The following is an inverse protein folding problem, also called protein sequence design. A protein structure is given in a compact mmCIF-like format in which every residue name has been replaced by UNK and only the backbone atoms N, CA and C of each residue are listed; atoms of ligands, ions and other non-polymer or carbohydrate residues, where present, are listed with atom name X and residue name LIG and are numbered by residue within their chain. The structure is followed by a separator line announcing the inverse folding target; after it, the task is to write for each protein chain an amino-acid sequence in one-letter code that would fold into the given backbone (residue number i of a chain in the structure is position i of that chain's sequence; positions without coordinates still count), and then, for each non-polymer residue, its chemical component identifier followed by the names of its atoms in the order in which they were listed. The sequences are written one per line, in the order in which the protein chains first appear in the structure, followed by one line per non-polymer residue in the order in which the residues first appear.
data_IF_869191371691
#
_entry.id   IF_869191371691
#
_cell.length_a   1.000
_cell.length_b   1.000
_cell.length_c   1.000
_cell.angle_alpha   90.00
_cell.angle_beta   90.00
_cell.angle_gamma   90.00
#
_symmetry.space_group_name_H-M   'P 1'
#
loop_
_entity.id
_entity.type
_entity.pdbx_description
1 polymer ?
#
# COMPACT_ATOMS: atom_id res chain seq x y z
N UNK A 1 1.74 -7.06 25.22
CA UNK A 1 1.34 -7.46 23.98
C UNK A 1 2.65 -7.65 23.27
N UNK A 2 3.07 -8.97 22.85
CA UNK A 2 4.36 -8.92 22.25
C UNK A 2 4.84 -8.22 20.49
N UNK A 3 5.63 -7.28 21.25
CA UNK A 3 6.57 -5.93 20.46
C UNK A 3 6.82 -6.98 19.02
N UNK A 4 6.27 -7.02 17.73
CA UNK A 4 6.66 -7.99 16.31
C UNK A 4 8.17 -6.86 16.19
N UNK A 5 9.53 -7.93 15.79
CA UNK A 5 10.58 -6.98 15.73
C UNK A 5 10.78 -7.84 14.22
N UNK A 6 10.60 -6.27 13.11
CA UNK A 6 11.28 -6.53 12.08
C UNK A 6 10.98 -7.59 11.15
N UNK A 7 10.96 -7.74 9.85
CA UNK A 7 11.19 -7.99 8.38
C UNK A 7 12.32 -8.28 8.28
N UNK A 8 12.80 -9.78 8.43
CA UNK A 8 13.77 -10.40 8.45
C UNK A 8 14.80 -10.41 6.86
N UNK A 9 13.53 -11.49 5.91
CA UNK A 9 13.85 -11.81 4.63
C UNK A 9 12.76 -11.63 3.62
N UNK A 10 13.22 -11.02 2.87
CA UNK A 10 11.80 -10.57 1.48
C UNK A 10 12.52 -11.86 0.32
N UNK A 11 11.39 -12.41 -0.10
CA UNK A 11 12.01 -13.64 -1.39
C UNK A 11 10.40 -13.55 -2.25
N UNK A 12 10.84 -14.43 -3.21
CA UNK A 12 9.71 -14.60 -3.72
C UNK A 12 9.45 -16.41 -3.93
N UNK A 13 8.41 -16.65 -3.90
CA UNK A 13 7.92 -18.14 -4.36
C UNK A 13 6.84 -18.32 -5.15
N UNK A 14 6.41 -19.51 -5.65
CA UNK A 14 5.39 -19.50 -6.65
C UNK A 14 4.32 -18.93 -6.23
N UNK A 15 3.71 -18.70 -4.89
CA UNK A 15 2.53 -18.60 -4.08
C UNK A 15 2.70 -17.34 -4.36
N UNK A 16 3.41 -16.62 -4.44
CA UNK A 16 4.04 -15.44 -3.99
C UNK A 16 4.89 -14.67 -3.25
N UNK A 17 5.00 -13.08 -2.81
CA UNK A 17 6.33 -12.98 -1.87
C UNK A 17 5.68 -13.09 -0.43
N UNK A 18 7.34 -13.59 0.05
CA UNK A 18 7.06 -14.01 1.56
C UNK A 18 7.81 -13.32 2.94
N UNK A 19 7.94 -13.40 3.44
CA UNK A 19 9.02 -12.95 4.58
C UNK A 19 8.71 -13.40 5.89
N UNK A 20 9.73 -13.65 6.74
CA UNK A 20 10.26 -13.56 8.01
C UNK A 20 10.09 -12.54 8.91
N UNK A 21 9.34 -13.04 9.87
CA UNK A 21 8.91 -11.89 10.93
C UNK A 21 9.77 -12.66 12.95
N UNK A 22 10.26 -11.45 13.13
CA UNK A 22 10.29 -12.53 14.66
C UNK A 22 9.35 -11.80 15.98
N UNK A 23 8.74 -13.26 16.46
CA UNK A 23 7.74 -12.72 17.30
C UNK A 23 8.40 -13.39 18.54
N UNK A 24 8.83 -12.06 19.59
CA UNK A 24 9.36 -12.58 21.07
C UNK A 24 8.15 -13.30 21.73
N UNK A 25 8.77 -14.41 22.66
CA UNK A 25 7.94 -14.94 23.83
C UNK A 25 8.61 -15.03 24.68
N UNK A 26 7.96 -15.87 25.67
CA UNK A 26 8.51 -15.79 27.11
C UNK A 26 10.19 -16.32 27.11
N UNK A 27 10.01 -17.64 26.02
CA UNK A 27 10.64 -18.58 26.23
C UNK A 27 11.69 -18.35 25.45
N UNK A 28 12.04 -17.53 24.53
CA UNK A 28 12.65 -16.81 23.28
C UNK A 28 12.04 -15.94 22.31
N UNK A 29 11.84 -16.65 21.11
CA UNK A 29 11.66 -15.84 19.94
C UNK A 29 11.18 -16.52 18.62
N UNK A 30 10.13 -16.76 18.00
CA UNK A 30 9.75 -17.40 17.31
C UNK A 30 9.85 -16.92 15.77
N UNK A 31 9.91 -17.62 14.74
CA UNK A 31 10.17 -16.93 13.27
C UNK A 31 8.93 -17.75 12.36
N UNK A 32 8.11 -16.51 12.20
CA UNK A 32 6.63 -16.71 11.81
C UNK A 32 7.50 -16.05 9.91
N UNK A 33 7.00 -17.26 9.01
CA UNK A 33 7.29 -16.81 7.91
C UNK A 33 5.63 -16.81 7.60
N UNK A 34 5.82 -15.72 6.41
CA UNK A 34 4.44 -14.79 5.85
C UNK A 34 4.26 -15.31 4.43
N UNK A 35 3.42 -15.61 4.13
CA UNK A 35 3.12 -15.50 2.67
C UNK A 35 1.84 -14.59 2.24
N UNK A 36 2.59 -13.69 1.40
CA UNK A 36 0.73 -13.18 0.69
C UNK A 36 0.92 -13.63 -0.56
N UNK A 37 -0.71 -14.30 -1.02
CA UNK A 37 -0.80 -14.84 -2.29
C UNK A 37 -0.51 -13.64 -3.81
N UNK A 38 -0.26 -14.10 -4.53
CA UNK A 38 0.42 -13.78 -6.20
C UNK A 38 -0.82 -12.71 -6.19
N UNK A 39 -1.96 -13.64 -6.28
CA UNK A 39 -2.96 -12.50 -7.10
C UNK A 39 -3.34 -11.45 -5.82
N UNK A 40 -3.71 -11.52 -4.39
CA UNK A 40 -3.90 -10.20 -3.85
C UNK A 40 -2.27 -9.51 -3.51
N UNK A 41 -1.41 -9.81 -3.75
CA UNK A 41 0.02 -9.18 -4.24
C UNK A 41 -0.45 -7.72 -5.35
N UNK A 42 -0.86 -8.78 -6.34
CA UNK A 42 -1.21 -7.58 -7.56
C UNK A 42 -2.47 -7.27 -7.12
N UNK A 43 -3.21 -7.07 -6.74
CA UNK A 43 -3.95 -6.21 -6.27
C UNK A 43 -3.41 -5.23 -5.20
N UNK A 44 -2.63 -5.34 -4.35
CA UNK A 44 -2.32 -4.07 -3.53
C UNK A 44 -1.18 -3.48 -3.96
N UNK A 45 -0.04 -3.86 -4.97
CA UNK A 45 0.46 -3.18 -5.74
C UNK A 45 0.25 -2.16 -6.66
N UNK A 46 -1.27 -2.90 -7.14
CA UNK A 46 -2.02 -1.92 -8.09
C UNK A 46 -2.26 -0.73 -7.32
N UNK A 47 -3.24 -1.00 -6.16
CA UNK A 47 -3.92 -0.15 -4.91
C UNK A 47 -3.01 0.66 -4.54
N UNK A 48 -1.26 0.04 -4.37
CA UNK A 48 -0.45 1.28 -3.15
C UNK A 48 0.78 1.20 -4.11
N UNK A 49 0.53 2.23 -5.50
CA UNK A 49 1.77 2.02 -6.22
C UNK A 49 3.05 2.91 -5.82
N UNK A 50 2.72 3.54 -4.55
CA UNK A 50 3.94 4.63 -3.89
C UNK A 50 4.41 3.83 -2.97
N UNK A 51 3.90 2.43 -2.47
CA UNK A 51 4.32 2.10 -1.12
C UNK A 51 5.28 1.65 -1.53
N UNK A 52 6.84 0.94 -1.58
CA UNK A 52 7.58 -0.03 -1.55
C UNK A 52 7.12 -1.63 -0.98
N UNK A 53 7.66 -2.38 -1.73
CA UNK A 53 7.45 -3.88 -1.48
C UNK A 53 7.41 -3.97 -0.16
N UNK A 54 8.50 -3.77 0.48
CA UNK A 54 8.78 -4.32 1.67
C UNK A 54 7.98 -3.20 3.08
N UNK A 55 7.33 -1.94 2.71
CA UNK A 55 6.11 -1.61 3.52
C UNK A 55 4.81 -1.92 3.24
N UNK A 56 4.89 -2.88 2.10
CA UNK A 56 3.67 -3.42 1.59
C UNK A 56 3.30 -4.90 2.80
N UNK A 57 4.58 -5.33 2.61
CA UNK A 57 4.89 -6.87 3.09
C UNK A 57 4.62 -6.76 4.76
N UNK A 58 5.72 -5.70 5.58
CA UNK A 58 5.62 -5.43 7.07
C UNK A 58 4.23 -5.19 7.13
N UNK A 59 3.45 -4.36 6.50
CA UNK A 59 2.05 -3.85 6.88
C UNK A 59 0.96 -4.93 7.15
N UNK A 60 1.17 -6.03 6.12
CA UNK A 60 0.07 -7.36 5.98
C UNK A 60 0.52 -8.35 6.54
N UNK A 61 1.86 -8.64 6.74
CA UNK A 61 2.45 -9.44 7.81
C UNK A 61 2.20 -9.05 9.26
N UNK A 62 2.13 -7.88 9.64
CA UNK A 62 1.64 -7.34 11.04
C UNK A 62 0.62 -7.53 11.29
N UNK A 63 -0.39 -6.87 10.65
CA UNK A 63 -1.64 -7.55 10.54
C UNK A 63 -2.17 -8.81 10.86
N UNK A 64 -1.18 -9.57 9.45
CA UNK A 64 -1.91 -11.18 9.94
C UNK A 64 -1.04 -11.98 11.05
N UNK A 65 -0.25 -11.16 11.57
CA UNK A 65 -0.16 -11.76 12.65
C UNK A 65 -0.44 -11.46 13.86
N UNK A 66 -1.08 -10.40 14.31
CA UNK A 66 -1.23 -9.63 15.32
C UNK A 66 -2.81 -10.17 15.25
N UNK A 67 -3.89 -10.43 14.05
CA UNK A 67 -5.25 -10.68 14.20
C UNK A 67 -5.52 -12.97 14.94
N UNK A 68 -3.84 -13.51 14.53
CA UNK A 68 -3.82 -14.73 14.63
C UNK A 68 -3.55 -14.76 16.46
N UNK A 69 -2.75 -13.46 16.59
CA UNK A 69 -2.70 -13.60 17.92
C UNK A 69 -3.76 -13.28 18.81
N UNK A 70 -4.43 -11.99 18.04
CA UNK A 70 -6.25 -12.03 18.68
C UNK A 70 -7.01 -12.76 18.98
N UNK A 71 -7.05 -13.49 17.91
CA UNK A 71 -7.80 -15.03 17.72
C UNK A 71 -7.69 -16.09 18.13
N UNK A 72 -6.41 -16.38 18.91
CA UNK A 72 -5.60 -17.55 19.44
C UNK A 72 -5.19 -17.93 18.58
N UNK A 73 -5.76 -18.12 17.30
CA UNK A 73 -4.93 -19.35 16.37
C UNK A 73 -3.37 -19.26 16.20
N UNK A 74 -3.34 -20.86 16.04
CA UNK A 74 -2.17 -21.11 16.00
C UNK A 74 -1.06 -20.49 15.06
N UNK A 75 0.17 -19.92 15.69
CA UNK A 75 1.15 -19.98 14.51
C UNK A 75 2.31 -21.10 14.34
N UNK A 76 1.30 -21.45 13.29
CA UNK A 76 2.40 -22.86 13.25
C UNK A 76 1.93 -22.92 11.48
N UNK A 77 3.63 -23.49 10.85
CA UNK A 77 3.84 -23.40 9.63
C UNK A 77 3.89 -21.91 8.51
N UNK A 78 3.73 -22.10 7.62
CA UNK A 78 3.40 -20.45 6.95
C UNK A 78 1.94 -19.45 7.39
N UNK A 79 2.07 -18.60 7.25
CA UNK A 79 0.76 -17.60 7.24
C UNK A 79 0.69 -17.20 6.01
N UNK A 80 -0.28 -17.90 5.79
CA UNK A 80 -0.95 -17.45 4.45
C UNK A 80 -2.02 -16.01 4.64
N UNK A 81 -1.72 -14.96 4.38
CA UNK A 81 -2.33 -13.61 4.14
C UNK A 81 -3.91 -13.69 3.23
N UNK A 82 -5.04 -13.03 3.69
CA UNK A 82 -6.08 -13.20 2.91
C UNK A 82 -6.69 -11.64 3.23
N UNK A 83 -7.95 -11.32 2.10
CA UNK A 83 -8.31 -10.09 1.63
C UNK A 83 -8.33 -9.37 3.21
N UNK A 84 -8.65 -10.25 4.20
CA UNK A 84 -8.51 -9.42 5.42
C UNK A 84 -8.01 -8.73 5.99
N UNK A 85 -6.66 -9.28 5.88
CA UNK A 85 -5.26 -8.63 6.48
C UNK A 85 -4.65 -7.46 5.67
N UNK A 86 -5.12 -7.01 4.51
CA UNK A 86 -5.37 -6.18 3.61
C UNK A 86 -6.07 -5.10 3.57
N UNK A 87 -7.24 -4.90 4.26
CA UNK A 87 -8.48 -4.69 4.29
C UNK A 87 -8.61 -3.14 3.72
N UNK A 88 -7.76 -2.12 4.22
CA UNK A 88 -7.45 -0.57 4.38
C UNK A 88 -6.59 -0.03 3.70
N UNK A 89 -5.63 -0.84 3.17
CA UNK A 89 -4.90 -0.72 1.83
C UNK A 89 -5.24 -1.19 0.46
N UNK A 90 -6.63 -1.49 0.42
CA UNK A 90 -7.59 -1.56 -0.92
C UNK A 90 -8.48 -0.09 -0.34
N UNK A 91 -8.30 0.34 -1.85
CA UNK A 91 -9.20 1.52 -1.79
C UNK A 91 -10.48 0.95 -1.52
N UNK A 92 -11.94 1.63 -0.74
CA UNK A 92 -12.98 1.28 -0.48
C UNK A 92 -14.01 0.88 -2.11
N UNK A 93 -13.33 1.78 -2.75
CA UNK A 93 -14.10 1.12 -4.75
C UNK A 93 -12.63 0.97 -5.14
N UNK A 94 -12.99 -0.04 -5.96
CA UNK A 94 -12.58 -0.07 -8.03
C UNK A 94 -12.05 1.55 -8.22
N UNK A 95 -11.79 2.14 -7.92
CA UNK A 95 -11.26 3.60 -8.59
C UNK A 95 -9.81 3.16 -8.83
N UNK A 96 -9.67 3.07 -9.91
CA UNK A 96 -7.87 3.06 -10.16
C UNK A 96 -7.18 4.06 -9.60
N UNK A 97 -5.90 4.03 -8.64
CA UNK A 97 -5.00 5.41 -8.59
C UNK A 97 -4.93 6.33 -9.50
N UNK A 98 -4.48 6.05 -10.86
CA UNK A 98 -4.76 6.90 -11.63
C UNK A 98 -6.24 7.99 -12.30
N UNK A 99 -6.86 6.90 -11.64
CA UNK A 99 -8.11 7.83 -11.90
C UNK A 99 -8.73 8.67 -10.77
N UNK A 100 -7.73 8.32 -9.43
CA UNK A 100 -7.81 9.27 -8.49
C UNK A 100 -7.29 10.38 -8.60
N UNK A 101 -6.18 10.70 -9.28
CA UNK A 101 -5.83 11.98 -9.68
C UNK A 101 -6.41 12.63 -10.95
N UNK A 102 -7.42 12.00 -11.39
CA UNK A 102 -8.44 13.03 -12.33
C UNK A 102 -9.95 13.07 -11.43
N UNK A 103 -10.18 12.66 -10.85
CA UNK A 103 -11.37 12.95 -9.90
C UNK A 103 -11.57 14.41 -9.61
N UNK A 104 -12.54 15.34 -9.77
CA UNK A 104 -12.57 16.56 -9.45
C UNK A 104 -13.34 16.49 -8.28
N UNK A 105 -12.33 16.85 -7.38
CA UNK A 105 -12.95 16.72 -5.70
C UNK A 105 -14.43 17.33 -4.87
N UNK A 106 -14.04 18.59 -6.21
CA UNK A 106 -15.78 19.31 -5.96
C UNK A 106 -17.07 18.56 -5.98
N UNK A 107 -16.74 18.16 -7.70
CA UNK A 107 -18.07 17.61 -8.23
C UNK A 107 -17.80 16.09 -8.33
N UNK A 108 -16.68 15.25 -8.24
CA UNK A 108 -16.89 13.75 -8.61
C UNK A 108 -17.12 13.17 -9.88
N UNK A 109 -16.99 14.47 -11.00
CA UNK A 109 -16.45 13.71 -12.06
C UNK A 109 -15.28 13.44 -12.63
N UNK A 110 -15.15 12.40 -13.38
CA UNK A 110 -13.45 12.14 -14.12
C UNK A 110 -12.93 12.80 -15.22
N UNK A 111 -12.28 13.80 -14.76
CA UNK A 111 -11.43 14.73 -16.12
C UNK A 111 -10.65 13.88 -17.02
N UNK A 112 -11.08 14.31 -18.13
CA UNK A 112 -10.84 13.60 -19.13
C UNK A 112 -8.86 13.61 -19.43
N UNK A 113 -8.27 12.91 -19.99
CA UNK A 113 -6.78 12.66 -19.60
C UNK A 113 -6.25 14.16 -20.48
N UNK A 114 -6.77 14.66 -21.75
CA UNK A 114 -6.05 15.71 -21.60
C UNK A 114 -6.11 17.39 -21.47
N UNK A 115 -7.38 17.42 -20.23
CA UNK A 115 -7.54 18.22 -19.42
C UNK A 115 -6.94 18.45 -17.88
N UNK A 116 -5.35 16.96 -18.04
CA UNK A 116 -4.61 17.08 -17.10
C UNK A 116 -3.32 18.06 -17.36
N UNK A 117 -3.29 19.20 -16.96
CA UNK A 117 -2.39 19.86 -17.14
C UNK A 117 -0.69 19.12 -16.44
N UNK A 118 -0.35 18.58 -16.66
CA UNK A 118 0.93 17.63 -15.88
C UNK A 118 2.34 19.02 -15.76
N UNK A 119 2.35 19.66 -14.76
CA UNK A 119 3.34 19.81 -14.33
C UNK A 119 4.43 19.03 -13.87
N UNK A 120 4.67 18.15 -14.98
CA UNK A 120 5.84 16.96 -14.66
C UNK A 120 7.34 18.20 -14.43
N UNK A 121 7.24 19.31 -13.73
CA UNK A 121 8.45 19.95 -13.60
C UNK A 121 8.91 19.61 -12.17
N UNK A 122 10.07 18.42 -12.74
CA UNK A 122 10.94 17.99 -12.05
C UNK A 122 11.27 16.18 -11.74
N UNK A 123 11.33 15.44 -12.53
CA UNK A 123 11.64 14.42 -12.05
C UNK A 123 12.55 14.61 -10.60
N UNK A 124 11.71 14.12 -9.25
CA UNK A 124 12.67 14.29 -8.17
C UNK A 124 14.00 13.56 -7.94
N UNK A 125 15.17 13.77 -7.76
CA UNK A 125 15.90 12.95 -7.07
C UNK A 125 15.93 12.05 -6.41
N UNK A 126 15.91 11.05 -5.92
CA UNK A 126 15.61 9.84 -4.81
C UNK A 126 16.52 11.19 -3.77
N UNK A 127 15.52 11.21 -2.63
CA UNK A 127 15.64 11.36 -1.43
C UNK A 127 15.28 12.85 -1.09
N UNK A 128 15.00 13.64 -2.32
CA UNK A 128 14.02 15.04 -1.55
C UNK A 128 12.83 14.72 -1.27
N UNK A 129 12.71 15.75 -0.10
CA UNK A 129 11.57 15.78 0.89
C UNK A 129 10.51 16.42 0.07
N UNK A 130 10.52 16.42 -1.31
CA UNK A 130 10.03 17.62 -2.24
C UNK A 130 8.00 16.86 -2.24
N UNK A 131 7.42 17.57 -2.97
CA UNK A 131 6.22 16.77 -4.22
C UNK A 131 6.24 17.84 -5.07
N UNK A 132 5.24 16.70 -5.80
CA UNK A 132 4.96 17.12 -7.73
C UNK A 132 3.75 17.73 -7.39
N UNK A 133 3.10 18.81 -7.73
CA UNK A 133 2.18 18.97 -7.80
C UNK A 133 1.27 18.71 -9.27
N UNK A 134 0.41 18.03 -9.60
CA UNK A 134 -0.29 17.83 -10.58
C UNK A 134 -1.51 18.26 -10.56
N UNK A 135 -1.64 19.48 -11.29
CA UNK A 135 -2.75 20.32 -11.44
C UNK A 135 -4.11 19.61 -12.54
N UNK A 136 -5.33 19.49 -11.93
CA UNK A 136 -6.17 18.91 -12.44
C UNK A 136 -7.40 19.55 -12.68
N UNK A 137 -7.78 20.93 -14.13
CA UNK A 137 -8.84 21.39 -14.30
C UNK A 137 -10.36 20.58 -14.25
N UNK A 138 -10.70 20.70 -13.56
CA UNK A 138 -12.25 20.25 -14.02
C UNK A 138 -13.53 20.85 -15.20
N UNK A 139 -13.63 19.92 -16.28
CA UNK A 139 -14.19 20.81 -17.38
C UNK A 139 -15.76 20.86 -17.00
N UNK A 140 -16.22 20.24 -15.96
CA UNK A 140 -17.58 20.60 -15.44
C UNK A 140 -18.23 21.58 -14.44
N UNK A 141 -16.94 21.97 -13.54
CA UNK A 141 -16.92 22.80 -12.63
C UNK A 141 -16.24 23.79 -12.77
N UNK A 142 -15.12 24.13 -13.49
CA UNK A 142 -14.17 24.78 -13.84
C UNK A 142 -13.28 25.20 -12.52
N UNK A 143 -13.01 24.18 -11.51
CA UNK A 143 -12.83 24.34 -10.30
C UNK A 143 -10.84 23.36 -10.88
N UNK A 144 -10.01 23.99 -10.37
CA UNK A 144 -8.45 23.49 -10.41
C UNK A 144 -8.65 22.76 -8.98
N UNK A 145 -8.72 21.45 -9.26
CA UNK A 145 -7.93 20.91 -7.57
C UNK A 145 -6.16 20.52 -8.10
N UNK A 146 -5.69 20.27 -7.01
CA UNK A 146 -4.05 20.28 -7.12
C UNK A 146 -3.85 19.13 -5.79
N UNK A 147 -3.47 18.15 -6.45
CA UNK A 147 -2.17 16.63 -5.85
C UNK A 147 -1.36 16.94 -5.66
N UNK A 148 -0.90 16.95 -4.41
CA UNK A 148 0.49 16.81 -4.08
C UNK A 148 1.31 15.38 -4.00
N UNK A 149 1.97 14.86 -4.80
CA UNK A 149 2.73 13.68 -5.11
C UNK A 149 4.19 13.48 -4.13
N UNK A 150 3.73 13.46 -3.51
CA UNK A 150 4.65 13.01 -2.60
C UNK A 150 5.46 11.28 -2.71
N UNK A 151 7.10 10.79 -2.72
CA UNK A 151 7.23 9.51 -2.89
C UNK A 151 6.43 8.55 -2.22
N UNK A 152 5.77 9.12 -1.41
CA UNK A 152 4.60 7.79 -0.36
C UNK A 152 3.25 8.14 -0.41
N UNK A 153 2.72 9.05 -1.76
CA UNK A 153 1.31 9.21 -2.04
C UNK A 153 0.57 10.42 -2.26
N UNK A 154 -0.52 10.05 -2.70
CA UNK A 154 -1.31 11.48 -2.91
C UNK A 154 -1.65 12.05 -1.52
N UNK A 155 -0.93 13.44 -1.27
CA UNK A 155 -1.41 13.91 0.17
C UNK A 155 -1.95 14.89 -0.29
N UNK A 156 -3.65 14.75 0.22
CA UNK A 156 -4.78 15.79 -0.40
C UNK A 156 -4.63 16.73 0.82
#
# INVERSE_FOLDING_TARGET
MPRIDLLHVLGEAPEGPWAIFSLPNDDGTDMVSVIIPRSLWMLLTRAQPFSSEITLMEQVGTRLIERRLATGEPIVGPLLASREDVGDLLPAEDIPWFKVLRMCQTCGQTVPPGEVLEGLSNALPPDSRGHVEVKVLCPTCQVQSIHRLTPWGVVT
#
